data_IF_031357789466
#
_entry.id   IF_031357789466
#
_cell.length_a   1.000
_cell.length_b   1.000
_cell.length_c   1.000
_cell.angle_alpha   90.00
_cell.angle_beta   90.00
_cell.angle_gamma   90.00
#
_symmetry.space_group_name_H-M   'P 1'
#
loop_
_entity.id
_entity.type
_entity.pdbx_description
1 polymer ?
#
# COMPACT_ATOMS: atom_id res chain seq x y z
N UNK A 1 51.09 -64.97 53.06
CA UNK A 1 51.72 -64.29 51.84
C UNK A 1 52.43 -65.17 51.37
N UNK A 2 52.41 -64.99 49.91
CA UNK A 2 52.75 -65.66 48.83
C UNK A 2 54.49 -65.27 48.26
N UNK A 3 55.02 -65.75 47.35
CA UNK A 3 56.32 -65.57 47.23
C UNK A 3 56.87 -65.03 46.46
N UNK A 4 58.28 -64.62 46.25
CA UNK A 4 58.80 -63.62 44.75
C UNK A 4 58.98 -65.04 43.96
N UNK A 5 59.43 -65.12 42.44
CA UNK A 5 60.33 -63.90 41.78
C UNK A 5 61.39 -64.43 41.39
N UNK A 6 61.58 -64.65 39.87
CA UNK A 6 62.73 -64.49 39.45
C UNK A 6 62.50 -65.65 38.02
N UNK A 7 63.51 -65.04 36.82
CA UNK A 7 64.34 -65.56 35.60
C UNK A 7 63.92 -66.81 34.43
N UNK A 8 64.58 -66.37 33.32
CA UNK A 8 64.76 -67.84 32.40
C UNK A 8 64.67 -67.39 31.43
N UNK A 9 65.86 -68.02 30.26
CA UNK A 9 66.20 -67.41 28.68
C UNK A 9 64.96 -68.33 27.68
N UNK A 10 65.31 -67.77 26.37
CA UNK A 10 65.17 -68.34 25.25
C UNK A 10 65.93 -69.27 24.49
N UNK A 11 65.99 -70.44 23.04
CA UNK A 11 65.74 -69.49 21.72
C UNK A 11 65.11 -70.46 20.89
N UNK A 12 65.35 -70.27 19.83
CA UNK A 12 65.41 -71.34 18.89
C UNK A 12 63.77 -71.12 17.66
N UNK A 13 63.59 -70.72 16.12
CA UNK A 13 64.18 -71.03 15.10
C UNK A 13 64.01 -69.97 14.02
N UNK A 14 65.02 -69.71 13.33
CA UNK A 14 64.69 -68.72 12.33
C UNK A 14 64.58 -68.97 10.87
N UNK A 15 64.01 -68.23 9.88
CA UNK A 15 63.10 -68.06 9.12
C UNK A 15 62.99 -69.38 7.55
N UNK A 16 62.20 -68.87 6.65
CA UNK A 16 62.85 -68.38 5.28
C UNK A 16 61.39 -67.29 4.83
N UNK A 17 61.89 -66.23 4.15
CA UNK A 17 61.50 -65.15 3.29
C UNK A 17 60.34 -65.60 1.94
N UNK A 18 58.90 -64.88 1.88
CA UNK A 18 58.55 -65.05 1.03
C UNK A 18 57.10 -64.12 1.10
N UNK A 19 57.44 -62.63 0.61
CA UNK A 19 56.87 -61.84 -0.17
C UNK A 19 55.15 -62.15 -0.32
N UNK A 20 55.07 -61.14 0.03
CA UNK A 20 53.41 -60.14 -0.49
C UNK A 20 53.60 -58.58 -0.03
N UNK A 21 53.55 -57.76 -1.42
CA UNK A 21 53.13 -56.61 -1.35
C UNK A 21 51.86 -56.54 -1.35
N UNK A 22 51.47 -55.60 -0.39
CA UNK A 22 49.87 -55.31 -0.31
C UNK A 22 49.62 -54.00 0.25
N UNK A 23 49.90 -52.91 -0.86
CA UNK A 23 49.61 -52.26 -0.45
C UNK A 23 48.33 -51.67 0.26
N UNK A 24 47.58 -50.79 1.57
CA UNK A 24 46.57 -50.77 2.17
C UNK A 24 46.15 -49.78 0.93
N UNK A 25 44.76 -49.57 -0.05
CA UNK A 25 44.41 -49.00 -0.89
C UNK A 25 43.75 -47.66 0.43
N UNK A 26 44.75 -46.62 0.16
CA UNK A 26 44.30 -45.30 1.23
C UNK A 26 42.89 -44.98 -0.02
N UNK A 27 41.86 -45.05 0.06
CA UNK A 27 40.74 -44.56 0.08
C UNK A 27 41.06 -42.85 0.05
N UNK A 28 41.40 -42.25 -1.16
CA UNK A 28 41.13 -41.17 -1.72
C UNK A 28 39.93 -40.37 -1.55
N UNK A 29 39.15 -40.42 -0.75
CA UNK A 29 37.81 -39.62 -0.55
C UNK A 29 38.36 -37.90 -1.23
N UNK A 30 38.62 -38.09 -2.65
CA UNK A 30 38.46 -36.98 -3.38
C UNK A 30 37.01 -35.66 -2.56
N UNK A 31 37.43 -34.90 -1.81
CA UNK A 31 36.54 -34.42 -1.49
C UNK A 31 36.77 -32.80 -2.85
N UNK A 32 35.62 -33.22 -3.88
CA UNK A 32 35.29 -32.32 -4.85
C UNK A 32 34.53 -31.44 -4.00
N UNK A 33 34.84 -30.74 -3.36
CA UNK A 33 34.57 -28.77 -2.89
C UNK A 33 34.33 -28.14 -3.75
N UNK A 34 32.72 -29.11 -4.90
CA UNK A 34 31.97 -28.25 -5.82
C UNK A 34 31.88 -26.63 -4.77
N UNK A 35 32.39 -25.70 -5.02
CA UNK A 35 31.32 -24.93 -4.54
C UNK A 35 30.39 -24.41 -5.36
N UNK A 36 29.10 -25.48 -5.03
CA UNK A 36 28.01 -24.82 -4.71
C UNK A 36 27.45 -23.55 -4.37
N UNK A 37 27.63 -22.66 -4.94
CA UNK A 37 26.80 -21.14 -5.10
C UNK A 37 25.55 -21.80 -5.14
N UNK A 38 25.34 -22.20 -3.77
CA UNK A 38 23.29 -22.64 -3.77
C UNK A 38 23.05 -21.07 -3.36
N UNK A 39 22.76 -21.21 -4.82
CA UNK A 39 21.33 -19.81 -5.28
C UNK A 39 20.18 -20.53 -4.96
N UNK A 40 19.39 -19.40 -3.70
CA UNK A 40 18.37 -20.01 -3.32
C UNK A 40 17.31 -20.26 -4.50
N UNK A 41 16.69 -20.96 -4.38
CA UNK A 41 16.34 -21.72 -5.50
C UNK A 41 14.95 -20.16 -5.93
N UNK A 42 14.93 -20.16 -7.42
CA UNK A 42 14.01 -19.09 -7.86
C UNK A 42 12.93 -18.47 -7.88
N UNK A 43 12.00 -18.93 -6.81
CA UNK A 43 10.80 -19.30 -6.30
C UNK A 43 11.09 -18.51 -4.97
N UNK A 44 12.25 -18.25 -4.27
CA UNK A 44 12.10 -17.50 -2.81
C UNK A 44 12.82 -16.35 -3.06
N UNK A 45 13.63 -15.68 -4.13
CA UNK A 45 13.73 -14.29 -4.50
C UNK A 45 12.34 -14.15 -5.71
N UNK A 46 11.20 -14.72 -5.96
CA UNK A 46 10.17 -14.12 -6.07
C UNK A 46 9.48 -14.02 -5.34
N UNK A 47 9.09 -13.75 -4.32
CA UNK A 47 7.93 -13.30 -3.00
C UNK A 47 8.19 -11.99 -2.59
N UNK A 48 10.11 -11.14 -2.60
CA UNK A 48 9.45 -10.15 -2.45
C UNK A 48 9.54 -9.16 -3.13
N UNK A 49 9.51 -9.50 -4.55
CA UNK A 49 9.35 -8.62 -5.94
C UNK A 49 7.72 -8.70 -5.74
N UNK A 50 6.97 -9.07 -5.32
CA UNK A 50 5.76 -8.78 -5.25
C UNK A 50 5.53 -7.82 -3.90
N UNK A 51 5.92 -7.67 -2.82
CA UNK A 51 6.03 -6.47 -2.18
C UNK A 51 6.62 -5.67 -2.74
N UNK A 52 7.46 -5.45 -3.54
CA UNK A 52 8.12 -4.50 -4.39
C UNK A 52 6.74 -3.76 -5.03
N UNK A 53 6.17 -4.63 -6.40
CA UNK A 53 5.13 -4.24 -6.89
C UNK A 53 3.98 -3.85 -5.93
N UNK A 54 3.89 -3.95 -5.09
CA UNK A 54 2.94 -3.55 -4.13
C UNK A 54 3.25 -1.65 -3.08
N UNK A 55 4.41 -1.90 -3.77
CA UNK A 55 5.00 -0.62 -3.27
C UNK A 55 5.32 0.50 -4.15
N UNK A 56 4.67 0.22 -5.55
CA UNK A 56 5.11 0.60 -6.52
C UNK A 56 3.59 1.54 -6.58
N UNK A 57 2.33 0.20 -6.53
CA UNK A 57 1.10 0.48 -6.40
C UNK A 57 0.97 1.77 -4.98
N UNK A 58 1.62 1.89 -4.07
CA UNK A 58 1.27 2.65 -2.82
C UNK A 58 1.86 4.06 -3.45
N UNK A 59 2.75 3.89 -3.78
CA UNK A 59 3.48 4.96 -4.40
C UNK A 59 2.68 5.83 -5.45
N UNK A 60 1.99 5.67 -6.60
CA UNK A 60 1.60 5.73 -7.11
C UNK A 60 -0.12 6.04 -6.60
N UNK A 61 -0.48 4.94 -6.03
CA UNK A 61 -1.78 5.73 -5.21
C UNK A 61 -1.71 7.42 -4.29
N UNK A 62 -0.18 7.53 -3.26
CA UNK A 62 0.66 8.39 -2.96
C UNK A 62 0.25 9.54 -4.04
N UNK A 63 1.33 9.67 -4.72
CA UNK A 63 0.96 10.39 -6.12
C UNK A 63 -0.25 11.05 -6.53
N UNK A 64 -1.41 10.09 -7.05
CA UNK A 64 -2.57 10.46 -7.55
C UNK A 64 -2.93 10.85 -6.56
N UNK A 65 -3.44 10.51 -5.73
CA UNK A 65 -4.05 11.13 -4.04
C UNK A 65 -3.90 12.59 -3.62
N UNK A 66 -2.29 12.36 -3.50
CA UNK A 66 -2.02 13.89 -3.11
C UNK A 66 -1.59 15.14 -4.11
N UNK A 67 -0.99 14.41 -5.04
CA UNK A 67 -1.06 15.63 -6.12
C UNK A 67 -1.85 16.08 -7.40
N UNK A 68 -2.83 14.99 -7.47
CA UNK A 68 -3.66 15.34 -8.76
C UNK A 68 -5.13 15.85 -8.19
N UNK A 69 -5.06 15.15 -6.76
CA UNK A 69 -6.65 15.26 -6.33
C UNK A 69 -6.65 16.41 -4.87
N UNK A 70 -5.97 16.32 -3.88
CA UNK A 70 -6.01 17.03 -2.96
C UNK A 70 -5.52 17.85 -3.04
N UNK A 71 -3.81 18.29 -3.62
CA UNK A 71 -3.12 19.23 -4.03
C UNK A 71 -3.52 20.06 -5.33
N UNK A 72 -3.82 19.33 -6.38
CA UNK A 72 -4.31 19.27 -7.82
C UNK A 72 -3.20 20.14 -8.70
N UNK A 73 -1.94 19.90 -8.21
CA UNK A 73 -1.24 20.47 -8.62
C UNK A 73 -0.20 20.23 -10.20
N UNK A 74 -0.61 19.09 -10.41
CA UNK A 74 -0.65 18.46 -11.84
C UNK A 74 -1.78 17.42 -11.53
N UNK A 75 -2.19 16.80 -13.27
CA UNK A 75 -2.70 15.74 -13.65
C UNK A 75 -1.79 15.10 -14.51
N UNK A 76 -2.01 13.77 -14.17
CA UNK A 76 -1.34 12.45 -15.35
C UNK A 76 -1.10 13.35 -16.59
N UNK A 77 -1.81 14.02 -17.42
CA UNK A 77 -1.81 14.75 -19.11
C UNK A 77 -1.49 15.68 -18.87
N UNK A 78 -1.01 16.79 -17.75
CA UNK A 78 -1.47 18.04 -17.86
C UNK A 78 -0.24 18.98 -19.11
N UNK A 79 0.61 18.17 -19.38
CA UNK A 79 1.22 18.96 -20.45
C UNK A 79 1.08 18.38 -21.60
N UNK A 80 0.06 17.52 -22.22
CA UNK A 80 -0.11 16.76 -23.17
C UNK A 80 -1.08 17.64 -24.31
N UNK A 81 -0.55 18.31 -25.55
CA UNK A 81 -1.18 19.20 -26.05
C UNK A 81 -3.03 17.73 -26.85
N UNK A 82 -3.84 18.89 -26.77
CA UNK A 82 -5.31 18.63 -26.80
C UNK A 82 -6.15 18.19 -25.04
N UNK A 83 -5.16 17.76 -24.50
CA UNK A 83 -5.94 17.48 -23.17
C UNK A 83 -6.51 18.23 -21.74
N UNK A 84 -6.80 20.19 -22.62
CA UNK A 84 -6.68 20.87 -21.32
C UNK A 84 -7.58 20.79 -20.14
N UNK A 85 -8.68 20.09 -20.83
CA UNK A 85 -10.07 20.23 -20.03
C UNK A 85 -9.59 19.24 -18.66
N UNK A 86 -10.52 20.07 -17.61
CA UNK A 86 -10.59 18.81 -16.62
C UNK A 86 -11.51 17.74 -16.57
N UNK A 87 -12.14 17.60 -17.20
CA UNK A 87 -12.58 16.54 -16.78
C UNK A 87 -11.81 15.35 -17.89
N UNK A 88 -11.20 15.54 -18.90
CA UNK A 88 -10.52 14.99 -19.73
C UNK A 88 -8.99 14.14 -18.60
N UNK A 89 -8.41 15.65 -18.07
CA UNK A 89 -7.75 15.37 -16.66
C UNK A 89 -7.87 14.38 -15.80
N UNK A 90 -9.04 14.76 -15.41
CA UNK A 90 -9.36 13.92 -13.88
C UNK A 90 -10.11 11.54 -14.32
N UNK A 91 -10.14 12.37 -15.71
CA UNK A 91 -10.70 10.91 -16.78
C UNK A 91 -9.45 10.01 -16.20
N UNK A 92 -8.54 10.33 -16.95
CA UNK A 92 -7.08 10.08 -17.31
C UNK A 92 -6.20 9.33 -15.82
N UNK A 93 -6.48 10.71 -14.64
CA UNK A 93 -5.76 10.56 -13.62
C UNK A 93 -6.69 9.22 -12.92
N UNK A 94 -8.21 8.97 -13.09
CA UNK A 94 -9.09 7.53 -12.46
C UNK A 94 -8.38 6.45 -13.65
N UNK A 95 -8.05 6.05 -14.94
CA UNK A 95 -7.01 5.04 -16.01
C UNK A 95 -6.05 5.06 -14.85
N UNK A 96 -5.13 6.01 -14.05
CA UNK A 96 -4.18 5.75 -13.66
C UNK A 96 -4.28 5.06 -12.58
N UNK A 97 -5.30 5.66 -11.33
CA UNK A 97 -5.81 4.77 -9.87
C UNK A 97 -6.23 2.99 -10.55
N UNK A 98 -6.63 3.26 -11.94
CA UNK A 98 -7.50 2.03 -12.02
C UNK A 98 -5.93 0.96 -12.18
N UNK A 99 -5.06 1.42 -12.92
CA UNK A 99 -4.07 0.66 -13.18
C UNK A 99 -3.30 0.10 -11.89
N UNK A 100 -2.91 1.33 -10.81
CA UNK A 100 -2.41 1.00 -9.76
C UNK A 100 -3.39 -0.06 -8.34
N UNK A 101 -5.07 0.33 -8.77
CA UNK A 101 -5.71 -1.14 -8.60
C UNK A 101 -5.08 -2.62 -8.85
N UNK A 102 -5.07 -2.85 -10.10
CA UNK A 102 -4.72 -4.50 -10.65
C UNK A 102 -3.25 -4.62 -9.97
N UNK A 103 -2.06 -3.21 -10.42
CA UNK A 103 -1.23 -3.75 -9.52
C UNK A 103 -1.09 -4.25 -8.00
N UNK A 104 -1.97 -3.50 -7.10
CA UNK A 104 -1.82 -3.44 -6.12
C UNK A 104 -2.65 -5.02 -5.92
N UNK A 105 -3.58 -5.39 -6.51
CA UNK A 105 -4.80 -6.74 -6.23
C UNK A 105 -3.09 -7.58 -6.72
N UNK A 106 -2.80 -7.31 -7.85
CA UNK A 106 -1.89 -8.53 -8.72
C UNK A 106 -1.15 -8.79 -7.50
N UNK A 107 0.21 -7.71 -6.71
CA UNK A 107 0.62 -7.92 -6.13
C UNK A 107 -0.03 -8.77 -4.26
N UNK A 108 -0.93 -8.44 -3.75
CA UNK A 108 -1.87 -8.89 -2.63
C UNK A 108 -2.05 -10.22 -2.80
N UNK A 109 -2.80 -10.57 -4.18
CA UNK A 109 -3.15 -12.11 -4.82
C UNK A 109 -1.54 -12.56 -4.61
N UNK A 110 -0.62 -12.77 -5.26
CA UNK A 110 0.30 -13.18 -5.44
C UNK A 110 1.57 -13.18 -3.93
N UNK A 111 1.15 -12.23 -3.13
CA UNK A 111 1.49 -12.13 -1.88
C UNK A 111 0.73 -13.41 -1.17
N UNK A 112 -0.31 -13.52 -0.90
CA UNK A 112 -1.28 -14.10 -0.47
C UNK A 112 -1.16 -15.81 -0.46
N UNK A 113 -0.77 -16.22 -2.20
CA UNK A 113 -0.44 -17.67 -2.58
C UNK A 113 0.80 -17.93 -2.18
N UNK A 114 1.81 -16.96 -2.15
CA UNK A 114 3.36 -17.45 -1.52
C UNK A 114 3.64 -16.96 0.03
N UNK A 115 2.18 -17.14 0.95
CA UNK A 115 2.21 -16.95 2.27
C UNK A 115 3.18 -17.32 3.04
N UNK A 116 2.95 -18.60 2.74
CA UNK A 116 4.20 -19.29 3.51
C UNK A 116 5.53 -19.46 2.95
N UNK A 117 5.75 -18.76 1.85
CA UNK A 117 7.84 -18.41 1.60
C UNK A 117 7.64 -16.74 2.10
N UNK A 118 6.67 -16.09 2.10
CA UNK A 118 6.63 -14.58 2.73
C UNK A 118 7.05 -14.80 4.60
N UNK A 119 6.26 -15.68 5.16
CA UNK A 119 6.91 -15.88 6.64
C UNK A 119 7.81 -16.41 6.99
N UNK A 120 9.20 -16.83 5.59
CA UNK A 120 10.34 -16.88 6.19
C UNK A 120 11.36 -15.84 6.11
N UNK A 121 10.63 -14.78 5.58
CA UNK A 121 11.13 -13.08 5.70
C UNK A 121 11.02 -12.32 6.66
N UNK A 122 11.87 -11.94 7.30
CA UNK A 122 11.98 -11.12 8.72
C UNK A 122 10.83 -10.01 7.73
N UNK A 123 9.74 -9.27 8.54
CA UNK A 123 8.92 -8.52 8.37
C UNK A 123 9.74 -6.58 7.69
N UNK A 124 10.89 -6.34 8.85
CA UNK A 124 11.68 -5.38 7.70
C UNK A 124 11.77 -5.88 6.03
N UNK A 125 12.31 -6.94 6.07
CA UNK A 125 12.53 -7.06 4.55
C UNK A 125 11.55 -6.85 3.58
N UNK A 126 10.65 -7.07 4.00
CA UNK A 126 8.89 -7.27 3.52
C UNK A 126 8.75 -5.82 3.37
N UNK A 127 8.82 -4.68 4.53
CA UNK A 127 9.09 -3.15 4.24
C UNK A 127 9.93 -2.65 3.62
N UNK A 128 11.28 -3.35 3.81
CA UNK A 128 11.97 -2.87 2.96
C UNK A 128 11.91 -2.70 1.37
N UNK A 129 11.48 -3.66 1.05
CA UNK A 129 11.09 -4.04 -0.12
C UNK A 129 9.64 -3.23 -0.70
N UNK A 130 9.03 -2.97 0.01
CA UNK A 130 7.47 -1.71 0.02
C UNK A 130 8.18 -0.61 -0.23
N UNK A 131 9.03 -0.06 0.58
CA UNK A 131 9.67 1.12 0.16
C UNK A 131 10.59 0.91 -0.77
N UNK A 132 11.40 -0.16 -1.44
CA UNK A 132 12.35 0.17 -3.15
C UNK A 132 11.30 0.14 -3.93
N UNK A 133 9.68 -0.05 -3.80
CA UNK A 133 8.78 -0.23 -5.08
C UNK A 133 8.23 1.48 -4.83
N UNK A 134 7.82 1.82 -3.88
CA UNK A 134 7.35 3.36 -3.69
C UNK A 134 8.36 4.05 -3.55
N UNK A 135 9.87 4.20 -3.69
CA UNK A 135 10.67 4.99 -3.97
C UNK A 135 11.42 4.36 -5.94
N UNK A 136 10.71 3.56 -6.49
CA UNK A 136 11.15 2.78 -7.82
C UNK A 136 9.94 4.02 -8.77
N UNK A 137 8.53 3.99 -8.39
CA UNK A 137 7.51 4.61 -8.79
C UNK A 137 8.24 5.67 -8.84
N UNK A 138 8.38 6.70 -7.93
CA UNK A 138 8.33 8.44 -7.82
C UNK A 138 10.14 8.65 -8.50
N UNK A 139 10.73 7.50 -8.91
CA UNK A 139 11.96 7.55 -9.65
C UNK A 139 11.48 7.25 -11.49
N UNK A 140 10.40 6.20 -11.52
CA UNK A 140 9.66 6.17 -12.87
C UNK A 140 8.63 7.47 -13.16
N UNK A 141 8.46 7.74 -12.56
CA UNK A 141 7.37 9.20 -12.71
C UNK A 141 8.43 9.97 -13.20
N UNK A 142 9.43 10.57 -12.26
CA UNK A 142 10.55 11.57 -11.96
C UNK A 142 10.77 11.16 -13.44
N UNK A 143 11.56 10.59 -14.16
CA UNK A 143 12.61 10.01 -15.20
C UNK A 143 11.61 10.20 -16.87
N UNK A 144 10.70 9.26 -16.84
CA UNK A 144 10.04 8.80 -17.93
C UNK A 144 8.87 10.36 -17.95
N UNK A 145 7.77 10.39 -17.02
CA UNK A 145 6.90 11.28 -17.58
C UNK A 145 7.29 13.08 -17.29
N UNK A 146 8.25 12.77 -16.32
CA UNK A 146 8.53 14.47 -16.33
C UNK A 146 9.52 14.82 -16.88
N UNK A 147 10.88 14.36 -17.77
CA UNK A 147 11.65 14.12 -18.07
C UNK A 147 11.84 13.51 -19.76
N UNK A 148 11.54 12.52 -19.63
CA UNK A 148 11.74 12.23 -21.46
C UNK A 148 10.56 12.34 -21.75
N UNK A 149 9.44 11.69 -21.67
CA UNK A 149 8.13 12.32 -21.97
C UNK A 149 7.27 13.14 -21.61
N UNK A 150 7.55 14.36 -20.57
CA UNK A 150 7.07 15.86 -20.39
C UNK A 150 5.83 15.99 -20.14
N UNK A 151 5.19 14.61 -19.83
CA UNK A 151 3.43 14.83 -19.33
C UNK A 151 3.46 15.39 -18.45
N UNK A 152 4.11 15.72 -17.41
CA UNK A 152 3.74 16.39 -16.32
C UNK A 152 4.72 16.70 -15.90
N UNK A 153 4.88 17.93 -14.20
CA UNK A 153 5.59 17.78 -13.41
C UNK A 153 5.14 18.40 -12.26
N UNK A 154 5.71 18.08 -11.30
CA UNK A 154 5.32 17.84 -9.87
C UNK A 154 4.12 19.61 -9.46
N UNK A 155 4.81 20.61 -9.63
CA UNK A 155 4.13 21.73 -9.60
C UNK A 155 4.73 22.91 -10.85
N UNK A 156 3.74 22.71 -11.56
CA UNK A 156 3.20 23.49 -13.03
C UNK A 156 3.20 25.30 -12.49
N UNK A 157 2.55 25.46 -11.60
CA UNK A 157 2.32 26.54 -11.13
C UNK A 157 3.49 27.42 -10.71
N UNK A 158 4.71 26.94 -10.37
CA UNK A 158 6.15 27.59 -9.98
C UNK A 158 6.81 27.75 -10.89
N UNK A 159 7.86 29.11 -10.64
CA UNK A 159 8.31 29.34 -11.04
C UNK A 159 10.07 28.73 -11.17
N UNK A 160 10.25 27.90 -10.70
CA UNK A 160 11.09 26.91 -10.55
C UNK A 160 10.93 25.35 -10.75
N UNK A 161 9.68 24.83 -11.76
CA UNK A 161 9.33 23.38 -11.86
C UNK A 161 10.24 22.05 -11.84
N UNK A 162 11.81 22.16 -11.78
CA UNK A 162 12.83 21.12 -11.68
C UNK A 162 13.39 21.54 -10.14
N UNK A 163 13.22 22.25 -9.37
CA UNK A 163 13.16 21.98 -7.80
C UNK A 163 12.25 21.60 -7.09
N UNK A 164 11.35 21.30 -7.87
CA UNK A 164 10.22 20.99 -6.90
C UNK A 164 9.93 19.35 -7.46
N UNK A 165 10.37 19.02 -9.14
CA UNK A 165 10.89 17.47 -9.48
C UNK A 165 12.31 17.02 -8.51
N UNK A 166 13.20 17.47 -8.33
CA UNK A 166 13.82 16.81 -7.48
C UNK A 166 13.78 16.95 -6.07
N UNK A 167 13.24 17.72 -6.24
CA UNK A 167 12.77 17.61 -4.41
C UNK A 167 12.02 16.40 -3.59
N UNK A 168 11.10 16.09 -4.72
CA UNK A 168 9.72 15.09 -4.75
C UNK A 168 11.15 14.21 -4.84
N UNK A 169 11.73 13.86 -5.78
CA UNK A 169 12.50 12.63 -6.15
C UNK A 169 13.04 12.15 -5.16
N UNK A 170 14.10 13.53 -4.67
CA UNK A 170 15.17 13.40 -3.63
C UNK A 170 14.34 12.52 -2.38
N UNK A 171 12.83 13.25 -2.05
CA UNK A 171 11.92 12.73 -0.59
C UNK A 171 11.44 11.61 -0.61
N UNK A 172 10.85 11.63 -1.98
CA UNK A 172 9.79 10.13 -2.41
C UNK A 172 10.28 9.18 -2.92
N UNK A 173 10.98 9.17 -3.74
CA UNK A 173 11.91 8.63 -4.69
C UNK A 173 13.57 7.60 -3.73
N UNK A 174 14.33 8.47 -3.99
CA UNK A 174 15.75 8.51 -3.47
C UNK A 174 15.70 8.17 -2.19
N UNK A 175 15.21 8.67 -0.80
CA UNK A 175 15.36 8.08 0.77
C UNK A 175 14.71 6.95 0.82
N UNK A 176 13.62 6.49 0.14
CA UNK A 176 12.78 5.62 0.28
C UNK A 176 13.09 4.51 0.05
N UNK A 177 13.54 4.72 -1.47
CA UNK A 177 14.80 3.58 -1.99
C UNK A 177 15.39 2.91 -1.04
N UNK A 178 16.86 4.11 -0.90
CA UNK A 178 17.76 4.10 0.34
C UNK A 178 17.30 3.35 1.22
N UNK A 179 16.51 3.76 1.51
CA UNK A 179 15.60 2.77 3.32
C UNK A 179 15.45 1.57 3.09
N UNK A 180 14.93 1.50 2.00
CA UNK A 180 14.30 0.22 1.51
C UNK A 180 16.00 -1.05 0.93
N UNK A 181 16.30 -0.54 0.34
CA UNK A 181 17.77 -1.33 0.56
C UNK A 181 18.33 -1.16 1.35
N UNK A 182 18.52 -0.72 2.72
CA UNK A 182 19.30 -0.70 3.92
C UNK A 182 18.60 -1.62 4.45
N UNK A 183 17.25 -1.98 4.49
CA UNK A 183 16.46 -3.11 5.08
C UNK A 183 16.33 -4.21 4.36
N UNK A 184 16.99 -4.08 3.35
CA UNK A 184 16.70 -5.41 2.60
C UNK A 184 18.50 -6.26 2.90
N UNK A 185 19.34 -5.25 2.90
CA UNK A 185 20.90 -5.78 3.17
C UNK A 185 21.44 -5.83 4.55
N UNK A 186 20.50 -5.57 5.70
CA UNK A 186 20.45 -6.40 7.11
C UNK A 186 20.76 -7.80 7.23
N UNK A 187 21.80 -8.06 7.43
CA UNK A 187 22.41 -9.56 7.98
C UNK A 187 21.74 -9.65 9.43
N UNK A 188 20.76 -10.78 9.74
CA UNK A 188 20.24 -11.33 10.51
C UNK A 188 21.21 -11.15 11.88
N UNK A 189 21.73 -10.28 12.24
CA UNK A 189 21.92 -9.96 13.60
C UNK A 189 21.42 -8.78 14.04
N UNK A 190 20.58 -9.22 14.89
CA UNK A 190 19.71 -8.02 15.72
C UNK A 190 18.57 -9.07 16.47
N UNK A 191 18.55 -10.25 17.14
CA UNK A 191 17.63 -10.44 18.33
C UNK A 191 17.62 -9.98 19.36
N UNK A 192 16.75 -8.48 18.99
CA UNK A 192 16.25 -7.40 20.22
C UNK A 192 15.02 -8.43 20.07
N UNK A 193 14.93 -8.83 21.23
CA UNK A 193 13.17 -8.77 22.16
C UNK A 193 12.93 -7.37 22.34
N UNK A 194 11.19 -7.42 21.52
CA UNK A 194 11.06 -6.08 22.38
C UNK A 194 10.17 -5.09 21.38
N UNK A 195 9.82 -5.12 19.99
CA UNK A 195 9.37 -4.40 19.12
C UNK A 195 7.65 -4.50 18.99
N UNK A 196 6.82 -5.13 19.37
CA UNK A 196 5.45 -5.60 19.31
C UNK A 196 4.59 -4.28 19.49
N UNK A 197 4.95 -3.36 20.94
CA UNK A 197 4.73 -2.08 21.04
C UNK A 197 4.73 -1.01 19.89
N UNK A 198 5.63 -0.58 18.94
CA UNK A 198 6.12 -0.15 18.06
C UNK A 198 4.78 -0.33 16.49
N UNK A 199 4.52 -1.61 16.45
CA UNK A 199 3.76 -1.39 15.10
C UNK A 199 2.30 -1.37 15.84
N UNK A 200 2.09 -1.57 17.28
CA UNK A 200 0.50 -1.99 17.79
C UNK A 200 0.34 -0.21 17.76
N UNK A 201 1.76 0.57 18.51
CA UNK A 201 1.38 2.22 18.57
C UNK A 201 1.36 2.63 17.27
N UNK A 202 1.86 2.34 16.42
CA UNK A 202 1.83 3.19 15.06
C UNK A 202 0.51 2.60 14.44
N UNK A 203 0.38 1.67 14.91
CA UNK A 203 -1.34 1.20 13.85
C UNK A 203 -2.55 1.91 14.84
N UNK A 204 -2.47 1.91 16.12
CA UNK A 204 -3.46 2.60 17.11
C UNK A 204 -3.12 4.13 16.87
N UNK A 205 -2.28 4.48 16.51
CA UNK A 205 -1.89 6.02 16.52
C UNK A 205 -2.20 6.94 15.21
N UNK A 206 -2.18 6.19 14.08
CA UNK A 206 -3.07 6.01 12.65
C UNK A 206 -4.16 6.33 12.70
N UNK A 207 -4.74 4.71 13.35
CA UNK A 207 -6.50 4.75 14.03
C UNK A 207 -6.73 6.07 14.63
N UNK A 208 -6.30 6.19 15.55
CA UNK A 208 -6.52 7.60 16.44
C UNK A 208 -6.81 8.62 15.69
N UNK A 209 -5.83 8.60 14.56
CA UNK A 209 -5.66 10.52 13.89
C UNK A 209 -6.50 10.40 12.85
N UNK A 210 -6.88 8.92 12.17
CA UNK A 210 -7.62 9.01 10.86
C UNK A 210 -9.45 8.81 11.81
N UNK A 211 -9.57 8.69 13.00
CA UNK A 211 -11.32 8.71 13.93
C UNK A 211 -10.99 10.50 14.30
N UNK A 212 -9.62 11.06 14.58
CA UNK A 212 -9.77 12.23 14.90
C UNK A 212 -9.97 13.13 13.34
N UNK A 213 -9.32 12.88 12.77
CA UNK A 213 -9.94 13.94 11.03
C UNK A 213 -11.12 13.17 10.79
N UNK A 214 -11.74 12.17 11.25
CA UNK A 214 -13.13 11.75 10.91
C UNK A 214 -13.98 12.40 11.60
N UNK A 215 -13.87 12.44 13.15
CA UNK A 215 -14.79 13.57 13.71
C UNK A 215 -14.80 14.74 13.01
N UNK A 216 -13.16 15.53 13.14
CA UNK A 216 -13.40 16.67 12.61
C UNK A 216 -13.75 16.95 11.39
N UNK A 217 -14.20 16.12 10.23
CA UNK A 217 -14.76 16.38 9.43
C UNK A 217 -16.47 16.26 9.38
N UNK A 218 -16.32 15.88 10.72
CA UNK A 218 -17.94 15.32 10.62
C UNK A 218 -18.51 17.27 11.28
N UNK A 219 -17.24 17.89 11.55
CA UNK A 219 -17.85 19.67 12.13
C UNK A 219 -18.13 19.92 10.93
N UNK A 220 -19.60 20.75 11.15
CA UNK A 220 -20.17 21.65 10.21
C UNK A 220 -19.34 22.99 9.70
N UNK A 221 -19.50 23.23 8.81
CA UNK A 221 -18.28 24.96 8.34
C UNK A 221 -19.22 25.78 9.26
N UNK A 222 -18.67 26.76 9.74
CA UNK A 222 -18.95 27.95 10.59
C UNK A 222 -19.77 28.96 9.13
N UNK A 223 -21.12 29.16 9.39
CA UNK A 223 -21.61 30.27 8.44
C UNK A 223 -23.26 29.41 8.45
N UNK A 224 -24.18 29.61 7.16
CA UNK A 224 -25.25 29.41 6.97
C UNK A 224 -25.20 27.78 6.81
N UNK A 225 -25.88 26.94 6.89
CA UNK A 225 -25.71 25.92 6.68
C UNK A 225 -26.75 24.77 5.84
N UNK A 226 -25.94 25.64 4.39
CA UNK A 226 -27.27 24.93 3.22
C UNK A 226 -27.25 23.28 3.75
N UNK A 227 -28.34 22.60 3.37
CA UNK A 227 -28.33 21.20 3.34
C UNK A 227 -28.50 20.65 1.84
N UNK A 228 -27.67 20.10 1.48
CA UNK A 228 -28.19 19.43 -0.03
C UNK A 228 -29.08 18.03 0.36
N UNK A 229 -30.17 17.98 -0.09
CA UNK A 229 -30.95 16.72 -0.61
C UNK A 229 -31.34 15.85 -1.95
N UNK A 230 -30.92 14.79 -2.11
CA UNK A 230 -31.27 14.21 -3.31
C UNK A 230 -32.51 13.42 -3.25
N UNK A 231 -33.36 13.55 -3.84
CA UNK A 231 -34.99 12.55 -3.80
C UNK A 231 -34.44 11.05 -5.09
N UNK A 232 -35.15 10.16 -4.61
CA UNK A 232 -35.27 8.96 -5.40
C UNK A 232 -35.97 9.26 -6.67
N UNK A 233 -35.53 8.72 -7.97
CA UNK A 233 -36.12 9.10 -9.33
C UNK A 233 -37.64 8.44 -9.04
N UNK A 234 -38.07 7.71 -8.26
CA UNK A 234 -39.93 8.05 -7.85
C UNK A 234 -40.49 8.71 -7.44
N UNK A 235 -40.04 10.00 -6.73
CA UNK A 235 -40.22 11.58 -6.15
C UNK A 235 -40.30 11.84 -7.08
N UNK A 236 -41.63 12.68 -7.22
CA UNK A 236 -41.94 13.53 -8.03
C UNK A 236 -41.90 15.02 -7.40
N UNK A 237 -41.22 16.25 -8.54
CA UNK A 237 -41.31 17.34 -7.91
C UNK A 237 -42.41 17.84 -7.02
N UNK A 238 -43.49 17.50 -6.76
CA UNK A 238 -44.28 18.18 -5.94
C UNK A 238 -44.43 17.34 -4.70
N UNK A 239 -43.60 16.31 -4.33
CA UNK A 239 -43.39 15.62 -3.13
C UNK A 239 -42.17 16.01 -2.37
N UNK A 240 -41.06 16.03 -3.52
CA UNK A 240 -39.86 16.62 -3.07
C UNK A 240 -40.10 18.41 -2.89
N UNK A 241 -40.58 19.40 -3.20
CA UNK A 241 -41.36 20.54 -2.59
C UNK A 241 -41.94 19.98 -1.58
N UNK A 242 -42.78 19.58 -1.03
CA UNK A 242 -43.86 19.18 -0.18
C UNK A 242 -42.83 18.97 1.23
N UNK A 243 -41.65 18.02 0.68
CA UNK A 243 -40.62 17.75 1.96
C UNK A 243 -39.57 18.96 2.57
N UNK A 244 -39.20 19.56 1.34
CA UNK A 244 -38.94 21.04 1.92
C UNK A 244 -39.69 22.05 2.32
N UNK A 245 -40.81 22.36 2.17
CA UNK A 245 -42.12 23.10 3.20
C UNK A 245 -42.77 22.62 4.10
N UNK A 246 -43.10 21.32 4.22
CA UNK A 246 -43.27 21.05 5.85
C UNK A 246 -42.27 20.46 7.08
N UNK A 247 -40.90 20.65 6.43
CA UNK A 247 -40.00 20.95 7.32
C UNK A 247 -39.32 22.54 7.68
N UNK A 248 -39.98 23.94 7.11
CA UNK A 248 -39.91 24.92 7.13
C UNK A 248 -38.85 25.14 6.20
N UNK A 249 -38.06 24.37 5.21
CA UNK A 249 -37.11 24.73 4.80
C UNK A 249 -36.99 25.68 3.82
N UNK A 250 -36.11 26.51 3.36
CA UNK A 250 -36.10 27.54 2.05
C UNK A 250 -34.96 27.21 0.94
N UNK A 251 -35.89 26.77 -0.18
CA UNK A 251 -35.05 26.63 -1.29
C UNK A 251 -34.10 27.90 -1.77
N UNK A 252 -32.90 27.33 -2.12
CA UNK A 252 -31.52 28.04 -2.59
C UNK A 252 -31.24 27.90 -3.66
N UNK A 253 -31.05 26.03 -4.53
CA UNK A 253 -30.93 26.25 -5.30
C UNK A 253 -31.18 24.63 -5.84
N UNK A 254 -32.04 24.29 -7.03
CA UNK A 254 -32.22 23.15 -6.88
C UNK A 254 -32.32 22.40 -8.91
N UNK A 255 -32.10 21.44 -9.52
CA UNK A 255 -31.96 21.21 -10.98
C UNK A 255 -33.18 20.85 -11.32
N UNK A 256 -33.26 21.33 -12.35
CA UNK A 256 -34.48 21.46 -13.51
C UNK A 256 -35.84 19.99 -12.78
N UNK A 257 -34.85 19.02 -12.24
CA UNK A 257 -35.74 17.50 -12.16
C UNK A 257 -36.62 18.08 -10.65
N UNK A 258 -36.13 18.72 -10.03
CA UNK A 258 -36.29 19.12 -8.67
C UNK A 258 -35.78 17.57 -7.70
N UNK A 259 -34.49 16.70 -8.29
CA UNK A 259 -34.14 15.47 -7.62
C UNK A 259 -32.82 15.94 -6.75
N UNK A 260 -32.17 17.40 -6.81
CA UNK A 260 -31.41 17.74 -6.18
C UNK A 260 -31.78 19.27 -5.86
N UNK A 261 -31.90 19.37 -4.40
CA UNK A 261 -31.97 20.37 -4.14
C UNK A 261 -31.13 21.11 -2.99
N UNK A 262 -30.92 21.89 -2.91
CA UNK A 262 -30.33 23.30 -1.64
C UNK A 262 -30.96 23.85 -1.08
N UNK A 263 -31.18 23.26 0.47
CA UNK A 263 -32.24 24.08 1.37
C UNK A 263 -31.62 24.47 2.05
N UNK A 264 -31.50 25.94 2.58
CA UNK A 264 -31.49 26.63 4.38
C UNK A 264 -32.63 25.64 4.94
N UNK A 265 -32.47 24.91 5.84
CA UNK A 265 -32.78 24.29 6.94
C UNK A 265 -32.94 25.12 8.32
N UNK A 266 -33.86 25.53 8.95
CA UNK A 266 -34.06 25.35 10.48
C UNK A 266 -33.35 24.55 11.33
N UNK A 267 -32.61 25.01 12.21
CA UNK A 267 -31.61 24.01 13.12
C UNK A 267 -32.27 23.21 13.98
N UNK A 268 -33.66 22.68 13.51
CA UNK A 268 -34.59 21.80 14.47
C UNK A 268 -35.02 20.87 13.43
N UNK A 269 -34.74 21.10 12.12
CA UNK A 269 -35.20 20.04 10.80
C UNK A 269 -34.20 19.16 11.37
N UNK A 270 -35.27 17.80 11.13
CA UNK A 270 -34.19 16.67 10.86
C UNK A 270 -34.18 16.12 9.91
N UNK A 271 -32.90 15.18 9.60
CA UNK A 271 -32.47 14.26 8.26
C UNK A 271 -33.55 13.30 8.11
N UNK A 272 -34.24 12.21 9.31
CA UNK A 272 -35.18 11.38 9.04
C UNK A 272 -36.26 12.18 8.37
N UNK A 273 -36.70 13.54 8.75
CA UNK A 273 -37.85 13.60 8.03
C UNK A 273 -37.96 13.58 6.53
N UNK A 274 -36.87 13.58 5.66
CA UNK A 274 -36.65 14.22 4.45
C UNK A 274 -36.35 12.02 4.01
N UNK A 275 -35.90 11.60 4.64
CA UNK A 275 -35.55 10.45 4.51
C UNK A 275 -37.16 9.12 4.44
N UNK A 276 -38.05 10.09 5.46
CA UNK A 276 -39.44 9.40 4.61
C UNK A 276 -39.86 9.76 3.87
N UNK A 277 -39.49 11.09 3.08
CA UNK A 277 -40.30 11.39 2.35
C UNK A 277 -39.46 11.18 0.95
N UNK A 278 -38.70 10.26 0.60
CA UNK A 278 -38.02 9.39 -0.60
C UNK A 278 -36.83 10.10 -0.57
N UNK A 279 -36.17 10.82 0.23
CA UNK A 279 -34.61 11.70 0.26
C UNK A 279 -34.15 10.40 0.12
N UNK A 280 -33.01 10.13 -0.58
CA UNK A 280 -31.44 9.39 -0.95
C UNK A 280 -30.32 9.82 0.46
N UNK A 281 -30.35 11.26 0.31
CA UNK A 281 -29.18 12.08 0.45
C UNK A 281 -29.69 13.16 1.37
N UNK A 282 -29.08 13.48 2.26
CA UNK A 282 -29.19 14.74 2.94
C UNK A 282 -27.74 15.11 3.77
N UNK A 283 -27.05 15.73 3.35
CA UNK A 283 -25.70 16.27 3.53
C UNK A 283 -25.81 17.34 4.73
N UNK A 284 -24.87 16.53 5.38
CA UNK A 284 -24.67 17.56 7.01
C UNK A 284 -25.11 16.43 7.98
N UNK A 285 -25.60 15.42 7.81
CA UNK A 285 -26.05 14.86 8.82
C UNK A 285 -25.07 13.68 8.72
N UNK A 286 -24.62 13.44 10.22
CA UNK A 286 -22.89 12.78 10.64
C UNK A 286 -23.73 11.07 10.09
N UNK A 287 -24.68 10.72 9.67
CA UNK A 287 -25.24 9.37 9.59
C UNK A 287 -24.69 8.78 7.75
N UNK A 288 -24.33 7.89 7.90
CA UNK A 288 -24.45 7.29 6.20
C UNK A 288 -25.84 6.67 6.02
N UNK A 289 -26.98 6.98 6.69
CA UNK A 289 -28.53 6.37 6.15
C UNK A 289 -28.86 6.25 4.93
N UNK A 290 -28.24 7.00 4.22
CA UNK A 290 -28.45 6.39 2.65
C UNK A 290 -28.06 5.15 2.07
N UNK A 291 -27.27 4.61 3.27
CA UNK A 291 -26.89 3.42 1.98
C UNK A 291 -27.59 1.97 2.96
N UNK A 292 -28.51 2.26 3.92
CA UNK A 292 -29.52 1.68 4.53
C UNK A 292 -31.12 1.15 4.15
N UNK A 293 -31.34 2.41 3.42
CA UNK A 293 -33.01 2.62 2.61
C UNK A 293 -33.25 1.41 1.14
N UNK A 294 -31.85 1.34 1.00
CA UNK A 294 -31.91 0.81 -0.22
C UNK A 294 -31.63 -1.06 -0.51
N UNK A 295 -32.35 -1.32 0.75
CA UNK A 295 -32.86 -2.40 1.22
C UNK A 295 -34.39 -2.86 1.06
N UNK A 296 -35.09 -2.34 1.35
CA UNK A 296 -36.51 -1.76 1.49
C UNK A 296 -36.81 -1.82 0.43
N UNK A 297 -37.29 -3.11 -0.52
CA UNK A 297 -38.07 -3.39 -1.78
C UNK A 297 -39.55 -3.04 -1.28
N UNK A 298 -39.81 -2.39 -2.35
CA UNK A 298 -41.74 -2.34 -1.42
C UNK A 298 -42.48 -3.24 -2.37
N UNK A 299 -43.35 -4.05 -1.66
CA UNK A 299 -44.32 -4.80 -1.98
C UNK A 299 -45.70 -4.13 -2.62
#
# INVERSE_FOLDING_TARGET
MRHAGGHGERPGHGPPAGARRGVPLRLAHRREAGRGVTSAPAKVRSTLRWAAVLGIAIGGFFDGVLLHQILQWHHLLSLVPGIGDLRAQVLWDGYFHALMYVLALAALVMLWRQRGDLSRYPARKVGGAIMLGFGAWHGLDAVLSHWVLGLHRIRLDSDHPLLWDLGWLAIFGIAPGLAGLRLLQGDGASGGTGRGGGTAATLLGAGALAAMLGGWSLRPPPGPSFTTIVFAPGVSAAEATGAVMATGGRLVWADPALAVMVVDLPGEARALDFYRRGALLVSGTGSPAGCAAWTGSPS
#
